data_IF_810791719892
#
_entry.id   IF_810791719892
#
_cell.length_a   1.000
_cell.length_b   1.000
_cell.length_c   1.000
_cell.angle_alpha   90.00
_cell.angle_beta   90.00
_cell.angle_gamma   90.00
#
_symmetry.space_group_name_H-M   'P 1'
#
loop_
_entity.id
_entity.type
_entity.pdbx_description
1 polymer ?
#
# COMPACT_ATOMS: atom_id res chain seq x y z
N UNK A 1 -25.10 11.98 -32.80
CA UNK A 1 -24.08 12.52 -32.30
C UNK A 1 -23.43 11.65 -30.88
N UNK A 2 -24.60 10.92 -30.60
CA UNK A 2 -24.50 10.19 -29.72
C UNK A 2 -23.41 9.29 -30.27
N UNK A 3 -23.25 8.24 -30.57
CA UNK A 3 -22.47 6.99 -31.05
C UNK A 3 -21.11 7.59 -30.80
N UNK A 4 -20.57 8.48 -31.02
CA UNK A 4 -18.91 8.79 -31.23
C UNK A 4 -18.84 9.22 -29.88
N UNK A 5 -19.60 10.15 -28.84
CA UNK A 5 -19.34 9.82 -27.70
C UNK A 5 -19.31 8.29 -26.23
N UNK A 6 -19.97 7.79 -27.21
CA UNK A 6 -20.63 6.28 -26.66
C UNK A 6 -19.02 5.79 -26.63
N UNK A 7 -18.65 5.91 -27.84
CA UNK A 7 -17.45 5.11 -28.61
C UNK A 7 -15.62 5.48 -27.49
N UNK A 8 -16.02 6.64 -27.88
CA UNK A 8 -14.86 7.21 -27.06
C UNK A 8 -15.02 7.25 -25.36
N UNK A 9 -15.85 6.56 -24.85
CA UNK A 9 -16.49 5.85 -23.29
C UNK A 9 -15.98 4.56 -23.61
N UNK A 10 -16.33 4.13 -24.39
CA UNK A 10 -15.81 2.63 -24.32
C UNK A 10 -14.83 2.52 -24.51
N UNK A 11 -13.68 2.96 -24.82
CA UNK A 11 -12.28 2.95 -25.93
C UNK A 11 -11.64 3.53 -24.92
N UNK A 12 -12.19 4.27 -23.79
CA UNK A 12 -11.31 5.08 -22.95
C UNK A 12 -11.47 3.86 -21.57
N UNK A 13 -13.02 3.00 -21.36
CA UNK A 13 -12.75 2.21 -20.30
C UNK A 13 -12.31 0.88 -20.74
N UNK A 14 -11.94 0.83 -21.89
CA UNK A 14 -10.94 -0.78 -22.60
C UNK A 14 -9.48 -0.31 -22.22
N UNK A 15 -8.56 1.02 -22.33
CA UNK A 15 -7.89 1.28 -22.25
C UNK A 15 -7.39 1.60 -21.00
N UNK A 16 -8.35 1.78 -19.89
CA UNK A 16 -8.68 1.90 -18.50
C UNK A 16 -8.44 0.67 -17.80
N UNK A 17 -9.34 -0.54 -18.71
CA UNK A 17 -8.81 -2.46 -18.33
C UNK A 17 -7.56 -2.92 -18.06
N UNK A 18 -7.01 -2.24 -19.42
CA UNK A 18 -5.57 -2.38 -19.97
C UNK A 18 -4.26 -1.96 -19.26
N UNK A 19 -4.48 -0.83 -18.42
CA UNK A 19 -3.69 -0.79 -17.06
C UNK A 19 -3.04 -1.16 -16.23
N UNK A 20 -2.07 -2.08 -16.51
CA UNK A 20 -1.78 -3.03 -15.22
C UNK A 20 -0.79 -2.15 -14.50
N UNK A 21 -1.95 -1.54 -13.23
CA UNK A 21 -1.20 -0.77 -12.08
C UNK A 21 -0.09 -1.71 -11.73
N UNK A 22 0.98 -1.93 -11.15
CA UNK A 22 1.67 -2.75 -10.62
C UNK A 22 1.16 -2.32 -9.11
N UNK A 23 0.33 -3.00 -8.62
CA UNK A 23 -0.17 -3.29 -7.21
C UNK A 23 1.66 -4.11 -6.32
N UNK A 24 1.19 -3.62 -5.19
CA UNK A 24 2.60 -3.57 -4.41
C UNK A 24 2.70 -5.29 -4.38
N UNK A 25 3.31 -5.80 -3.22
CA UNK A 25 3.32 -6.67 -2.62
C UNK A 25 2.09 -7.34 -3.00
N UNK A 26 1.63 -8.81 -3.74
CA UNK A 26 0.91 -9.26 -3.90
C UNK A 26 -0.38 -9.06 -2.84
N UNK A 27 -1.85 -8.76 -3.01
CA UNK A 27 -2.61 -8.79 -2.11
C UNK A 27 -3.35 -10.21 -1.78
N UNK A 28 -3.26 -11.23 -2.26
CA UNK A 28 -3.67 -12.21 -2.14
C UNK A 28 -2.63 -13.08 -1.15
N UNK A 29 -1.24 -13.07 -1.61
CA UNK A 29 -0.43 -13.69 -1.13
C UNK A 29 0.70 -13.35 -0.12
N UNK A 30 1.22 -12.23 -0.59
CA UNK A 30 2.29 -11.53 0.37
C UNK A 30 1.69 -10.80 1.94
N UNK A 31 0.97 -9.69 1.50
CA UNK A 31 0.15 -8.77 2.05
C UNK A 31 -0.36 -9.67 3.66
N UNK A 32 -1.34 -10.47 3.14
CA UNK A 32 -1.76 -11.68 4.40
C UNK A 32 -0.39 -12.04 4.96
N UNK A 33 0.65 -13.00 4.76
CA UNK A 33 1.79 -13.50 5.06
C UNK A 33 2.63 -12.69 5.88
N UNK A 34 2.96 -11.59 4.92
CA UNK A 34 3.72 -10.55 5.86
C UNK A 34 2.95 -10.38 6.93
N UNK A 35 1.59 -10.19 6.93
CA UNK A 35 0.17 -9.77 8.76
C UNK A 35 0.52 -10.75 9.39
N UNK A 36 0.32 -11.83 9.18
CA UNK A 36 0.90 -13.21 9.76
C UNK A 36 2.08 -13.42 10.97
N UNK A 37 2.97 -13.07 9.93
CA UNK A 37 4.44 -13.49 10.55
C UNK A 37 4.59 -12.43 11.71
N UNK A 38 4.09 -11.11 11.29
CA UNK A 38 4.08 -9.76 12.25
C UNK A 38 3.00 -10.20 13.67
N UNK A 39 2.26 -10.92 13.42
CA UNK A 39 1.47 -11.32 14.45
C UNK A 39 2.07 -12.53 15.25
N UNK A 40 2.32 -13.36 14.85
CA UNK A 40 3.07 -14.51 15.50
C UNK A 40 4.45 -13.78 16.32
N UNK A 41 5.36 -12.69 15.49
CA UNK A 41 6.06 -12.43 16.05
C UNK A 41 5.66 -11.25 17.51
N UNK A 42 4.84 -10.64 17.36
CA UNK A 42 3.84 -10.00 18.56
C UNK A 42 4.01 -10.79 19.53
N UNK A 43 3.17 -11.97 19.23
CA UNK A 43 2.33 -13.35 19.80
C UNK A 43 3.63 -13.73 21.04
N UNK A 44 4.39 -13.49 20.63
CA UNK A 44 5.87 -14.49 21.35
C UNK A 44 6.20 -13.47 22.74
N UNK A 45 6.23 -12.19 22.62
CA UNK A 45 6.24 -10.91 23.66
C UNK A 45 4.99 -10.30 24.23
N UNK A 46 3.78 -10.73 23.58
CA UNK A 46 2.67 -10.15 24.03
C UNK A 46 2.02 -10.46 25.44
N UNK A 47 1.44 -10.64 26.33
CA UNK A 47 0.51 -10.29 27.46
C UNK A 47 -0.82 -11.11 26.67
N UNK A 48 -1.69 -10.12 25.86
CA UNK A 48 -2.51 -10.36 25.00
C UNK A 48 -2.49 -11.15 23.49
N UNK A 49 -2.38 -12.28 23.64
CA UNK A 49 -2.69 -12.79 21.94
C UNK A 49 -3.06 -12.48 21.48
N UNK A 50 -2.89 -11.77 20.18
CA UNK A 50 -4.05 -11.81 18.71
C UNK A 50 -4.61 -13.39 18.42
N UNK A 51 -5.80 -13.59 18.17
CA UNK A 51 -6.65 -15.17 18.27
C UNK A 51 -6.14 -15.22 16.78
N UNK A 52 -6.57 -16.46 16.85
CA UNK A 52 -6.88 -17.13 15.05
C UNK A 52 -7.62 -15.97 13.66
N UNK A 53 -8.98 -15.47 14.53
CA UNK A 53 -10.18 -15.22 14.15
C UNK A 53 -9.66 -13.93 14.21
N UNK A 54 -9.21 -12.82 15.05
CA UNK A 54 -8.34 -11.58 15.01
C UNK A 54 -7.58 -11.52 14.06
N UNK A 55 -6.52 -11.99 13.76
CA UNK A 55 -5.69 -12.32 12.66
C UNK A 55 -6.27 -12.84 11.14
N UNK A 56 -7.28 -13.23 11.21
CA UNK A 56 -8.13 -13.47 10.04
C UNK A 56 -8.39 -12.05 9.29
N UNK A 57 -9.36 -11.73 10.63
CA UNK A 57 -9.71 -10.13 10.09
C UNK A 57 -8.77 -8.97 9.79
N UNK A 58 -7.67 -9.06 10.26
CA UNK A 58 -6.42 -8.30 9.70
C UNK A 58 -5.94 -8.86 8.52
N UNK A 59 -5.94 -9.97 8.10
CA UNK A 59 -5.59 -10.38 6.54
C UNK A 59 -6.53 -10.21 5.80
N UNK A 60 -7.40 -10.08 6.17
CA UNK A 60 -8.87 -9.59 5.30
C UNK A 60 -8.57 -8.31 4.64
N UNK A 61 -8.52 -6.90 6.06
CA UNK A 61 -7.82 -6.02 5.82
C UNK A 61 -6.99 -5.20 4.78
N UNK A 62 -5.76 -6.17 5.07
CA UNK A 62 -4.21 -5.65 4.35
C UNK A 62 -4.59 -6.35 2.79
N UNK A 63 -5.50 -7.85 2.64
CA UNK A 63 -5.31 -8.12 1.30
C UNK A 63 -6.51 -6.77 0.51
N UNK A 64 -7.61 -6.07 1.44
CA UNK A 64 -8.67 -5.10 0.73
C UNK A 64 -7.90 -3.71 0.60
N UNK A 65 -7.18 -3.25 0.96
CA UNK A 65 -6.32 -2.07 0.84
C UNK A 65 -6.30 -2.10 -0.36
N UNK A 66 -5.63 -2.82 -1.44
CA UNK A 66 -5.20 -2.93 -2.91
C UNK A 66 -6.48 -2.87 -3.56
N UNK A 67 -7.87 -2.72 -2.81
CA UNK A 67 -8.91 -2.49 -4.05
C UNK A 67 -9.10 -1.35 -4.24
N UNK A 68 -8.89 -0.82 -5.82
CA UNK A 68 -9.26 0.18 -6.18
C UNK A 68 -10.39 0.98 -5.34
N UNK A 69 -9.83 2.93 -5.48
CA UNK A 69 -9.18 3.51 -6.21
C UNK A 69 -8.31 3.72 -4.73
N UNK A 70 -8.10 2.69 -3.95
CA UNK A 70 -7.23 2.98 -2.39
C UNK A 70 -5.87 2.55 -2.98
N UNK A 71 -5.67 1.86 -3.35
CA UNK A 71 -3.85 1.98 -4.34
C UNK A 71 -3.22 3.25 -4.59
N UNK A 72 -3.94 4.31 -4.80
CA UNK A 72 -3.45 5.55 -4.89
C UNK A 72 -2.59 5.87 -3.97
N UNK A 73 -2.73 5.63 -2.71
CA UNK A 73 -2.64 6.21 -1.20
C UNK A 73 -1.19 5.47 -1.01
N UNK A 74 -0.63 4.24 -1.66
CA UNK A 74 -0.06 3.15 -1.07
C UNK A 74 1.38 3.80 -1.46
N UNK A 75 1.78 5.55 -1.89
CA UNK A 75 3.06 5.96 -1.91
C UNK A 75 3.84 6.74 -0.97
N UNK A 76 4.71 6.30 -0.54
CA UNK A 76 5.52 8.22 -0.01
C UNK A 76 6.62 7.77 -0.03
N UNK A 77 7.31 9.02 -1.12
CA UNK A 77 8.53 9.22 -1.06
C UNK A 77 9.27 10.17 0.09
N UNK A 78 9.65 9.75 1.28
CA UNK A 78 10.67 10.48 2.10
C UNK A 78 12.24 11.84 1.84
N UNK A 79 12.45 11.31 0.52
CA UNK A 79 13.65 12.42 0.04
C UNK A 79 12.87 13.61 -0.24
N UNK A 80 11.81 13.60 -0.97
CA UNK A 80 10.99 14.73 -1.38
C UNK A 80 9.51 15.41 -0.74
N UNK A 81 9.46 13.80 0.29
CA UNK A 81 8.45 14.15 1.55
C UNK A 81 6.98 14.22 0.71
N UNK A 82 6.47 13.64 -0.22
CA UNK A 82 5.33 13.63 -1.73
C UNK A 82 4.75 12.33 -1.23
N UNK A 83 3.65 12.69 -1.80
CA UNK A 83 2.95 11.17 -2.28
C UNK A 83 3.42 10.98 -3.95
N UNK A 84 2.76 9.93 -3.94
CA UNK A 84 2.42 9.81 -5.74
C UNK A 84 2.16 10.88 -6.27
N UNK A 85 2.30 11.53 -7.71
CA UNK A 85 2.33 12.99 -7.80
C UNK A 85 2.11 12.61 -9.43
N UNK A 86 1.31 13.37 -10.33
CA UNK A 86 1.35 13.51 -11.78
C UNK A 86 2.94 13.87 -12.31
N UNK A 87 3.61 14.10 -11.78
CA UNK A 87 5.27 14.32 -12.12
C UNK A 87 5.79 12.72 -12.23
N UNK A 88 5.28 11.74 -11.54
CA UNK A 88 5.38 10.74 -11.71
C UNK A 88 5.24 9.84 -12.76
N UNK A 89 3.99 10.20 -13.50
CA UNK A 89 3.76 9.73 -15.10
C UNK A 89 3.87 10.35 -15.92
N UNK A 90 4.72 11.51 -15.75
CA UNK A 90 5.76 12.30 -16.54
C UNK A 90 5.99 11.58 -18.03
N UNK A 91 6.14 11.63 -19.03
CA UNK A 91 6.32 10.92 -20.38
C UNK A 91 5.27 9.29 -20.33
N UNK A 92 4.58 9.59 -19.29
CA UNK A 92 3.13 8.09 -19.73
C UNK A 92 1.78 8.41 -20.37
N UNK A 93 1.69 9.80 -19.34
CA UNK A 93 0.23 10.65 -19.54
C UNK A 93 0.41 11.68 -19.36
N UNK A 94 0.36 12.43 -20.57
CA UNK A 94 0.43 14.13 -20.76
C UNK A 94 -0.21 14.94 -20.07
N UNK A 95 -0.04 15.69 -18.85
CA UNK A 95 -0.36 16.37 -18.10
C UNK A 95 -1.97 17.02 -18.29
N UNK A 96 -2.42 17.29 -19.59
CA UNK A 96 -3.73 17.27 -19.77
C UNK A 96 -4.61 15.99 -19.62
N UNK A 97 -3.84 15.17 -19.12
CA UNK A 97 -4.69 13.43 -19.70
C UNK A 97 -5.27 12.86 -18.24
N UNK A 98 -4.15 13.74 -16.86
CA UNK A 98 -4.14 12.99 -15.42
C UNK A 98 -5.72 13.49 -15.44
N UNK A 99 -6.11 14.75 -15.27
CA UNK A 99 -7.98 14.75 -14.92
C UNK A 99 -8.83 14.12 -15.67
N UNK A 100 -8.62 13.95 -16.40
CA UNK A 100 -10.13 13.32 -17.49
C UNK A 100 -9.65 11.62 -16.91
N UNK A 101 -8.11 11.21 -16.70
CA UNK A 101 -8.02 9.72 -16.84
C UNK A 101 -8.45 9.28 -15.11
N UNK A 102 -7.61 10.04 -14.02
CA UNK A 102 -7.57 9.56 -12.99
C UNK A 102 -8.93 10.50 -12.43
N UNK A 103 -9.38 11.46 -12.53
CA UNK A 103 -10.77 12.13 -11.95
C UNK A 103 -11.64 11.90 -11.97
N UNK A 104 -11.70 10.49 -12.54
CA UNK A 104 -13.33 9.75 -12.81
C UNK A 104 -13.06 7.92 -11.53
N UNK A 105 -11.77 8.09 -11.49
CA UNK A 105 -11.55 6.86 -10.42
C UNK A 105 -10.90 7.67 -9.26
N UNK A 106 -10.36 8.46 -9.19
CA UNK A 106 -9.65 9.55 -8.05
C UNK A 106 -10.52 10.37 -8.11
N UNK A 107 -11.32 10.26 -6.52
CA UNK A 107 -12.53 11.05 -6.38
C UNK A 107 -11.76 12.71 -5.69
N UNK A 108 -9.95 12.49 -5.38
CA UNK A 108 -8.80 13.20 -4.72
C UNK A 108 -7.74 13.34 -4.84
N UNK A 109 -7.21 14.07 -4.95
CA UNK A 109 -5.61 13.98 -4.87
C UNK A 109 -4.62 12.79 -3.80
N UNK A 110 -4.18 12.08 -4.48
CA UNK A 110 -3.69 10.79 -3.39
C UNK A 110 -2.77 11.58 -2.51
N UNK A 111 -2.82 10.88 -1.27
CA UNK A 111 -1.98 11.44 0.03
C UNK A 111 -0.69 10.14 0.28
N UNK A 112 0.22 10.88 1.05
CA UNK A 112 1.05 9.83 1.62
C UNK A 112 0.60 8.56 2.09
N UNK A 113 0.92 8.02 1.87
CA UNK A 113 0.57 6.20 2.63
C UNK A 113 0.32 6.63 3.98
N UNK A 114 1.45 7.05 4.93
CA UNK A 114 1.11 7.53 6.07
C UNK A 114 0.12 8.55 6.61
N UNK A 115 -0.46 9.78 6.04
CA UNK A 115 -0.85 10.79 5.97
C UNK A 115 -3.01 10.08 5.33
N UNK A 116 -2.36 9.20 4.81
CA UNK A 116 -4.03 7.88 4.13
C UNK A 116 -4.11 7.13 5.26
N UNK A 117 -3.46 6.55 6.54
CA UNK A 117 -3.24 5.67 7.16
C UNK A 117 -4.21 6.55 8.17
N UNK A 118 -4.02 7.60 8.20
CA UNK A 118 -5.10 8.36 9.74
C UNK A 118 -6.02 9.41 9.63
N UNK A 119 -6.39 9.81 8.20
CA UNK A 119 -6.78 10.58 7.43
C UNK A 119 -8.90 10.33 6.98
N UNK A 120 -9.28 10.87 8.50
CA UNK A 120 -10.65 9.94 7.63
C UNK A 120 -11.20 10.66 6.74
N UNK A 121 -11.12 12.01 6.62
CA UNK A 121 -12.04 12.19 6.02
C UNK A 121 -11.64 12.37 4.50
N UNK A 122 -10.74 12.15 4.52
CA UNK A 122 -9.70 11.81 2.59
C UNK A 122 -10.50 10.15 2.48
N UNK A 123 -10.51 9.51 3.71
CA UNK A 123 -10.83 8.09 2.77
C UNK A 123 -12.45 7.81 2.91
N UNK A 124 -13.30 8.74 3.59
CA UNK A 124 -14.91 9.00 3.32
C UNK A 124 -14.99 9.59 1.91
N UNK A 125 -14.17 10.56 1.27
CA UNK A 125 -13.83 10.75 0.03
C UNK A 125 -14.15 9.43 -1.14
N UNK A 126 -13.57 8.74 -0.65
CA UNK A 126 -12.93 7.26 -1.70
C UNK A 126 -14.57 6.22 -1.79
N UNK A 127 -14.82 5.53 -0.34
CA UNK A 127 -15.83 4.48 -0.47
C UNK A 127 -17.13 5.11 0.59
N UNK A 128 -17.00 6.29 1.73
CA UNK A 128 -17.99 6.50 2.77
C UNK A 128 -17.50 5.28 3.91
N UNK A 129 -16.25 4.61 3.45
CA UNK A 129 -15.57 3.97 4.59
C UNK A 129 -14.44 4.21 5.28
N UNK A 130 -14.15 4.15 6.46
CA UNK A 130 -13.21 4.40 7.07
C UNK A 130 -12.64 3.20 7.67
N UNK A 131 -11.11 3.35 7.77
CA UNK A 131 -10.03 2.34 8.04
C UNK A 131 -9.06 2.38 8.72
N UNK A 132 -9.10 4.07 8.99
CA UNK A 132 -7.68 5.04 9.17
C UNK A 132 -7.05 3.73 11.05
N UNK A 133 -5.78 4.17 11.22
CA UNK A 133 -5.74 3.58 12.58
C UNK A 133 -6.44 4.01 13.91
N UNK A 134 -6.77 5.44 14.02
CA UNK A 134 -7.66 6.04 14.32
C UNK A 134 -8.67 5.10 14.67
N UNK A 135 -9.63 4.71 13.19
CA UNK A 135 -10.89 3.72 13.63
C UNK A 135 -10.64 2.06 14.31
N UNK A 136 -9.20 1.71 13.84
CA UNK A 136 -8.69 0.64 14.84
C UNK A 136 -8.80 0.56 16.38
N UNK A 137 -8.20 1.40 16.48
CA UNK A 137 -8.42 2.37 17.99
C UNK A 137 -9.68 2.00 18.50
N UNK A 138 -10.20 2.77 17.80
CA UNK A 138 -11.48 3.42 18.91
C UNK A 138 -13.05 1.92 18.29
N UNK A 139 -12.87 1.62 17.57
CA UNK A 139 -13.88 0.27 17.14
C UNK A 139 -12.66 -0.72 18.42
N UNK A 140 -12.09 -0.57 18.18
CA UNK A 140 -10.86 -2.00 19.52
C UNK A 140 -12.00 -1.79 20.90
N UNK A 141 -12.15 -0.24 21.45
CA UNK A 141 -12.30 -0.05 22.27
C UNK A 141 -13.73 0.24 22.98
N UNK A 142 -14.57 -0.29 21.63
CA UNK A 142 -16.18 -0.03 21.37
C UNK A 142 -16.48 -1.70 21.61
N UNK A 143 -15.27 -2.72 21.52
CA UNK A 143 -15.42 -3.97 21.01
C UNK A 143 -16.39 -4.32 19.78
N UNK A 144 -16.05 -3.65 18.96
CA UNK A 144 -15.77 -4.22 17.91
C UNK A 144 -14.69 -4.41 16.86
N UNK A 145 -14.58 -5.61 17.34
CA UNK A 145 -12.74 -5.97 17.16
C UNK A 145 -12.71 -6.82 15.78
N UNK A 146 -14.04 -7.05 14.74
CA UNK A 146 -13.98 -7.42 13.56
C UNK A 146 -13.32 -5.84 12.62
N UNK A 147 -13.73 -4.96 13.00
CA UNK A 147 -13.57 -3.70 12.20
C UNK A 147 -12.53 -2.69 12.78
N UNK A 148 -12.01 -3.30 14.20
CA UNK A 148 -10.76 -2.69 14.85
C UNK A 148 -9.62 -3.30 14.08
N UNK A 149 -9.68 -5.08 13.82
CA UNK A 149 -8.56 -5.13 13.31
C UNK A 149 -8.92 -5.42 11.87
N UNK A 150 -9.84 -5.67 11.45
CA UNK A 150 -9.69 -4.92 9.59
C UNK A 150 -8.78 -3.87 9.15
N UNK A 151 -9.51 -2.76 10.09
CA UNK A 151 -8.74 -1.13 9.88
C UNK A 151 -7.22 -1.52 10.10
N UNK A 152 -6.78 -2.21 11.17
CA UNK A 152 -5.56 -2.38 11.00
C UNK A 152 -5.13 -3.09 10.42
N UNK A 153 -4.86 -4.27 9.51
CA UNK A 153 -4.91 -4.42 8.49
C UNK A 153 -4.65 -3.88 7.33
N UNK A 154 -5.64 -2.96 7.07
CA UNK A 154 -5.22 -1.94 6.06
C UNK A 154 -4.01 -0.83 6.14
N UNK A 155 -3.88 -0.84 7.67
CA UNK A 155 -2.68 0.21 8.29
C UNK A 155 -1.24 -0.95 8.08
N UNK A 156 -1.62 -2.17 8.31
CA UNK A 156 -0.06 -2.77 8.11
C UNK A 156 0.10 -2.69 6.35
N UNK A 157 -1.13 -2.99 5.78
CA UNK A 157 -0.40 -3.23 4.39
C UNK A 157 0.40 -1.91 3.63
N UNK A 158 -0.21 -0.55 3.82
CA UNK A 158 0.28 0.86 3.67
C UNK A 158 2.17 0.71 4.30
N UNK A 159 1.92 0.01 5.53
CA UNK A 159 3.46 0.25 6.14
C UNK A 159 4.64 -1.01 5.26
N UNK A 160 3.77 -2.06 5.29
CA UNK A 160 4.21 -3.49 3.93
C UNK A 160 4.99 -3.34 3.22
N UNK A 161 3.81 -1.90 1.86
CA UNK A 161 4.14 -1.17 0.90
C UNK A 161 5.90 -0.35 1.11
N UNK A 162 5.83 0.19 2.10
CA UNK A 162 7.25 1.13 2.60
C UNK A 162 8.20 -0.28 2.67
N UNK A 163 8.13 -1.18 2.46
CA UNK A 163 9.22 -2.18 2.58
C UNK A 163 9.15 -2.29 0.92
N UNK A 164 9.03 -1.84 0.16
CA UNK A 164 9.25 -1.75 -0.99
C UNK A 164 10.33 -0.87 -1.87
N UNK A 165 10.72 -0.83 -2.92
CA UNK A 165 11.63 0.61 -2.93
C UNK A 165 10.84 1.19 -3.85
N UNK A 166 10.06 0.60 -4.63
CA UNK A 166 9.05 1.07 -5.83
C UNK A 166 8.44 2.30 -4.74
N UNK A 167 7.41 2.24 -4.14
CA UNK A 167 6.42 2.29 -2.84
C UNK A 167 7.06 3.33 -2.32
N UNK A 168 8.52 3.13 -1.75
CA UNK A 168 8.89 3.98 -0.95
C UNK A 168 9.95 5.73 -2.30
N UNK A 169 9.79 5.35 -3.01
CA UNK A 169 10.08 6.03 -4.49
C UNK A 169 9.35 6.89 -4.85
N UNK A 170 7.91 6.66 -5.38
CA UNK A 170 6.97 6.93 -5.78
C UNK A 170 7.19 6.33 -7.07
N UNK A 171 7.17 5.10 -7.35
CA UNK A 171 7.50 4.67 -9.32
C UNK A 171 6.81 3.74 -8.94
N UNK A 172 5.09 3.95 -9.76
CA UNK A 172 3.71 2.86 -9.56
C UNK A 172 4.10 2.37 -10.85
N UNK A 173 5.32 1.96 -11.41
CA UNK A 173 5.19 0.93 -12.87
C UNK A 173 3.54 0.28 -13.40
N UNK A 174 3.24 1.78 -14.52
CA UNK A 174 1.99 1.45 -14.69
C UNK A 174 1.97 0.45 -16.25
N UNK A 175 2.86 -0.21 -16.21
CA UNK A 175 2.41 -1.54 -17.11
C UNK A 175 2.50 -1.16 -18.75
N UNK A 176 3.11 -0.22 -19.53
CA UNK A 176 2.64 0.11 -20.89
C UNK A 176 4.26 1.10 -21.50
N UNK A 177 4.59 0.81 -22.31
CA UNK A 177 5.69 1.00 -23.97
C UNK A 177 6.88 0.51 -23.23
N UNK A 178 7.32 -0.46 -22.27
CA UNK A 178 8.68 -1.12 -22.66
C UNK A 178 9.01 -1.00 -20.79
N UNK A 179 8.20 -0.50 -19.91
CA UNK A 179 7.82 -0.43 -18.44
C UNK A 179 7.98 -2.09 -18.27
N UNK A 180 8.88 -2.36 -17.12
CA UNK A 180 9.04 -3.78 -16.81
C UNK A 180 8.18 -4.08 -15.72
N UNK A 181 7.84 -5.40 -15.11
CA UNK A 181 6.85 -5.59 -14.06
C UNK A 181 8.00 -4.76 -12.90
N UNK A 182 7.46 -4.74 -11.31
CA UNK A 182 8.65 -4.92 -10.06
C UNK A 182 8.81 -6.42 -10.23
N UNK A 183 10.38 -6.50 -10.34
CA UNK A 183 10.88 -7.62 -10.44
C UNK A 183 11.31 -8.09 -9.21
N UNK A 184 10.85 -7.14 -8.07
CA UNK A 184 11.29 -7.24 -6.44
C UNK A 184 10.02 -8.12 -6.23
N UNK A 185 8.74 -7.51 -6.41
CA UNK A 185 7.80 -8.18 -6.06
C UNK A 185 7.36 -9.47 -6.36
N UNK A 186 7.28 -10.05 -7.82
CA UNK A 186 7.37 -10.99 -8.41
C UNK A 186 8.55 -12.28 -8.15
N UNK A 187 9.96 -11.71 -7.87
CA UNK A 187 10.67 -12.58 -6.87
C UNK A 187 10.19 -12.50 -5.41
N UNK A 188 9.13 -11.96 -4.81
CA UNK A 188 9.26 -12.01 -3.61
C UNK A 188 7.88 -12.53 -3.74
N UNK A 189 6.68 -12.54 -4.30
CA UNK A 189 5.43 -13.38 -4.68
C UNK A 189 6.20 -14.63 -4.95
N UNK A 190 7.06 -15.32 -5.65
CA UNK A 190 7.20 -16.24 -5.68
C UNK A 190 8.21 -17.10 -4.75
N UNK A 191 8.84 -16.71 -3.98
CA UNK A 191 9.40 -16.63 -2.83
C UNK A 191 8.75 -17.08 -1.75
N UNK A 192 7.21 -16.02 -1.06
CA UNK A 192 6.79 -15.82 -0.25
C UNK A 192 5.15 -17.57 -0.34
N UNK A 193 5.30 -17.78 -1.86
CA UNK A 193 4.53 -18.75 -1.92
C UNK A 193 5.03 -20.30 -0.92
N UNK A 194 6.40 -20.03 -0.64
CA UNK A 194 6.17 -20.96 0.25
C UNK A 194 6.46 -20.68 2.14
N UNK A 195 5.93 -21.81 2.75
CA UNK A 195 6.24 -21.41 4.24
C UNK A 195 7.62 -20.89 4.35
N UNK A 196 7.26 -19.21 5.20
CA UNK A 196 8.17 -18.44 5.88
C UNK A 196 8.39 -18.71 7.57
N UNK A 197 9.16 -18.28 8.27
CA UNK A 197 9.35 -18.61 9.38
C UNK A 197 9.95 -17.33 10.06
N UNK A 198 9.97 -16.21 9.20
CA UNK A 198 10.50 -14.90 9.56
C UNK A 198 10.55 -14.84 11.21
N UNK A 199 9.06 -14.45 11.81
CA UNK A 199 8.95 -14.52 13.36
C UNK A 199 10.08 -15.71 13.94
N UNK A 200 9.94 -17.15 13.72
CA UNK A 200 10.73 -17.43 14.89
C UNK A 200 12.06 -17.25 14.55
N UNK A 201 12.59 -17.21 13.22
CA UNK A 201 14.21 -16.62 13.15
C UNK A 201 14.31 -15.55 13.71
N UNK A 202 13.80 -14.17 13.80
CA UNK A 202 13.27 -12.94 14.84
C UNK A 202 13.62 -13.35 16.58
N UNK A 203 12.32 -14.22 16.73
CA UNK A 203 12.97 -14.74 17.92
C UNK A 203 14.44 -15.77 18.49
N UNK A 204 14.69 -16.62 17.30
CA UNK A 204 15.77 -17.81 17.49
C UNK A 204 16.88 -16.41 17.91
N UNK A 205 17.30 -15.42 16.89
CA UNK A 205 18.02 -13.96 17.31
C UNK A 205 18.02 -13.34 18.49
N UNK A 206 16.61 -13.52 19.22
CA UNK A 206 16.54 -12.73 20.33
C UNK A 206 16.12 -11.08 19.76
N UNK A 207 15.90 -10.84 18.85
CA UNK A 207 15.47 -9.42 17.86
C UNK A 207 13.92 -9.06 19.29
N UNK A 208 13.93 -7.91 19.88
CA UNK A 208 12.93 -7.45 20.41
C UNK A 208 12.45 -6.32 18.67
N UNK A 209 11.31 -5.90 19.33
CA UNK A 209 10.01 -5.01 18.44
C UNK A 209 10.67 -3.56 18.80
N UNK A 210 11.28 -2.60 18.29
CA UNK A 210 11.36 -1.51 18.48
C UNK A 210 10.17 -0.75 19.01
N UNK A 211 10.43 0.13 19.81
CA UNK A 211 9.30 1.43 19.82
C UNK A 211 9.59 2.16 19.60
N UNK A 212 8.09 2.68 18.30
CA UNK A 212 7.88 4.31 18.22
C UNK A 212 6.93 5.28 19.22
N UNK A 213 7.42 6.38 18.81
CA UNK A 213 6.55 7.31 19.66
C UNK A 213 5.59 7.82 18.02
N UNK A 214 4.48 7.24 18.01
CA UNK A 214 3.38 7.61 17.08
C UNK A 214 3.64 6.93 15.82
N UNK A 215 2.77 7.12 15.02
CA UNK A 215 2.80 5.98 13.17
C UNK A 215 3.47 7.00 12.83
N UNK A 216 3.58 7.75 12.36
CA UNK A 216 4.40 8.92 11.46
C UNK A 216 6.15 8.47 11.63
N UNK A 217 6.82 8.35 12.77
CA UNK A 217 7.82 7.48 12.63
C UNK A 217 8.17 6.39 12.41
N UNK A 218 7.30 5.42 12.39
CA UNK A 218 7.27 3.96 12.02
C UNK A 218 6.96 4.11 10.42
N UNK A 219 6.52 4.87 9.48
CA UNK A 219 6.34 4.49 8.34
C UNK A 219 7.14 5.60 7.72
N UNK A 220 7.51 6.75 8.22
CA UNK A 220 8.60 7.38 7.57
C UNK A 220 10.15 6.83 7.42
N UNK A 221 10.74 5.93 9.09
CA UNK A 221 11.55 5.66 9.11
C UNK A 221 11.86 4.65 8.21
N UNK A 222 10.79 3.18 8.33
CA UNK A 222 10.66 2.33 7.14
C UNK A 222 10.68 2.68 5.60
N UNK A 223 10.37 4.22 5.41
CA UNK A 223 10.32 4.42 4.12
C UNK A 223 11.51 4.65 3.71
N UNK A 224 12.64 5.51 4.49
CA UNK A 224 13.86 6.43 4.51
C UNK A 224 14.77 5.00 4.45
N UNK A 225 14.32 4.23 5.39
CA UNK A 225 15.91 3.19 5.11
C UNK A 225 15.34 2.87 3.74
N UNK A 226 14.18 1.94 3.21
CA UNK A 226 13.97 1.48 1.99
C UNK A 226 14.45 2.10 0.99
N UNK A 227 14.22 3.39 0.72
CA UNK A 227 14.51 4.56 -0.15
C UNK A 227 15.89 4.56 -0.46
N UNK A 228 16.72 4.87 0.75
CA UNK A 228 18.46 5.01 1.03
C UNK A 228 19.07 3.39 0.81
N UNK A 229 18.31 2.35 0.92
CA UNK A 229 19.32 0.94 0.88
C UNK A 229 18.87 0.48 -0.23
N UNK A 230 18.06 0.55 -1.16
CA UNK A 230 17.61 -0.05 -2.37
C UNK A 230 17.14 0.87 -3.42
N UNK A 231 17.53 0.64 -4.48
CA UNK A 231 16.76 1.31 -6.15
C UNK A 231 15.36 0.52 -6.72
N UNK A 232 15.04 1.38 -7.70
CA UNK A 232 14.06 1.15 -8.15
C UNK A 232 14.42 1.26 -9.48
N UNK A 233 14.16 0.66 -10.71
CA UNK A 233 14.68 0.65 -11.75
C UNK A 233 14.95 1.74 -12.47
N UNK A 234 13.49 2.34 -12.57
CA UNK A 234 13.55 3.83 -13.03
C UNK A 234 14.37 4.96 -12.42
N UNK A 235 14.37 4.77 -10.96
CA UNK A 235 15.16 5.88 -10.08
C UNK A 235 16.14 5.67 -9.42
N UNK A 236 16.94 4.70 -10.61
CA UNK A 236 18.45 4.67 -10.40
C UNK A 236 19.22 5.95 -10.71
N UNK A 237 19.04 6.95 -11.57
CA UNK A 237 19.86 8.36 -11.65
C UNK A 237 19.20 9.29 -11.03
N UNK A 238 18.34 9.12 -9.63
CA UNK A 238 17.94 10.20 -8.81
C UNK A 238 16.99 10.96 -9.75
N UNK A 239 16.07 10.81 -11.21
CA UNK A 239 15.94 11.72 -11.97
C UNK A 239 14.64 12.10 -11.71
N UNK A 240 13.84 11.43 -10.37
CA UNK A 240 12.44 11.54 -9.51
C UNK A 240 12.33 12.51 -8.53
N UNK A 241 11.31 13.56 -8.85
CA UNK A 241 11.17 14.72 -7.57
C UNK A 241 10.23 14.38 -7.22
#
# INVERSE_FOLDING_TARGET
MDNKRNFIQYLLILILLSIKISLAFDAETTHPKLTEEAVKFYNFYAKRKINNQELEWMKKGSKNEDLSPRWANHFYDPIHNIAINKRYFRGYVPEAGWKPIFGFVLPAEPLKSVDWSINQEHQFLYYKLNRTFQKAIVSYFKKDYETAFESLGHVLHLLQDLGVPEHARGDPHIGRGGDQPSYFEEYTKNYLNKDINIAKDLLSKNIKFKKFNGIYKIFNELATFTANNWFSEDTINNDFP
#
